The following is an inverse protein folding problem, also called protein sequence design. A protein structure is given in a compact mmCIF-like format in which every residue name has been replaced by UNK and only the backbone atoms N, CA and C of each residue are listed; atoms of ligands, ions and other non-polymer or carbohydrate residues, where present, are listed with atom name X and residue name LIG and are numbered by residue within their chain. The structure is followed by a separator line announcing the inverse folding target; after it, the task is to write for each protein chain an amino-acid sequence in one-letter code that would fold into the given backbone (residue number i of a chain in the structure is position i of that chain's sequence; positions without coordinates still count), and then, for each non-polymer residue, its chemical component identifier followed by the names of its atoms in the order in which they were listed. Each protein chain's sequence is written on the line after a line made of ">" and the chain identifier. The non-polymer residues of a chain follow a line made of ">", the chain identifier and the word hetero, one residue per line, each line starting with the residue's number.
data_IF_069968760036
#
_entry.id   IF_069968760036
#
_cell.length_a   1.000
_cell.length_b   1.000
_cell.length_c   1.000
_cell.angle_alpha   90.00
_cell.angle_beta   90.00
_cell.angle_gamma   90.00
#
_symmetry.space_group_name_H-M   'P 1'
#
loop_
_entity.id
_entity.type
_entity.pdbx_description
1 polymer ?
#
# COMPACT_ATOMS: atom_id res chain seq x y z
N UNK A 1 50.09 71.58 -0.40
CA UNK A 1 49.50 71.81 0.63
C UNK A 1 47.73 71.56 1.05
N UNK A 2 47.99 70.64 1.31
CA UNK A 2 46.28 70.11 2.16
C UNK A 2 44.71 70.13 1.56
N UNK A 3 44.00 69.46 0.83
CA UNK A 3 43.51 68.27 2.19
C UNK A 3 42.47 67.00 1.51
N UNK A 4 42.04 66.56 2.54
CA UNK A 4 41.42 65.21 2.23
C UNK A 4 40.10 64.97 1.60
N UNK A 5 39.60 64.01 0.91
CA UNK A 5 38.58 63.62 0.33
C UNK A 5 38.52 61.96 0.38
N UNK A 6 37.75 61.47 1.26
CA UNK A 6 37.47 60.48 2.27
C UNK A 6 36.20 59.73 1.28
N UNK A 7 36.37 58.06 1.34
CA UNK A 7 35.23 57.11 1.47
C UNK A 7 34.55 57.00 -0.25
N UNK A 8 34.29 55.31 -0.32
CA UNK A 8 33.99 54.46 0.15
C UNK A 8 34.12 52.86 -0.80
N UNK A 9 35.00 52.46 0.29
CA UNK A 9 35.24 50.90 -0.61
C UNK A 9 33.57 50.19 -0.46
N UNK A 10 33.71 49.44 -1.15
CA UNK A 10 32.25 48.48 -1.42
C UNK A 10 32.25 47.16 -0.23
N UNK A 11 31.58 47.33 0.22
CA UNK A 11 31.29 45.66 1.35
C UNK A 11 31.20 44.68 0.57
N UNK A 12 31.70 43.72 0.69
CA UNK A 12 32.01 42.17 -0.39
C UNK A 12 30.65 41.59 0.94
N UNK A 13 29.34 41.37 0.87
CA UNK A 13 28.48 39.90 0.86
C UNK A 13 29.23 38.72 0.93
N UNK A 14 30.19 38.22 1.31
CA UNK A 14 30.63 36.64 0.98
C UNK A 14 29.02 35.57 1.45
N UNK A 15 28.69 34.83 0.71
CA UNK A 15 28.49 34.10 0.65
C UNK A 15 27.79 33.46 1.91
N UNK A 16 26.06 33.63 1.75
CA UNK A 16 25.23 32.75 2.68
C UNK A 16 25.78 30.82 2.25
N UNK A 17 26.51 29.90 2.73
CA UNK A 17 26.33 28.61 2.71
C UNK A 17 24.85 28.28 2.74
N UNK A 18 24.36 27.75 1.93
CA UNK A 18 23.53 27.00 1.30
C UNK A 18 24.12 25.81 2.00
N UNK A 19 23.59 24.95 3.09
CA UNK A 19 23.54 23.55 3.63
C UNK A 19 22.90 22.90 3.21
N UNK A 20 23.33 22.15 2.04
CA UNK A 20 22.56 21.22 1.32
C UNK A 20 22.21 19.89 2.46
N UNK A 21 20.75 19.95 2.71
CA UNK A 21 19.99 19.18 3.68
C UNK A 21 20.14 17.79 2.75
N UNK A 22 20.82 16.88 3.86
CA UNK A 22 20.71 15.81 3.48
C UNK A 22 18.99 14.69 3.11
N UNK A 23 19.04 14.31 2.77
CA UNK A 23 17.08 13.60 2.09
C UNK A 23 17.72 12.52 2.47
N UNK A 24 17.00 12.21 3.90
CA UNK A 24 16.75 11.01 4.71
C UNK A 24 16.53 10.07 3.99
N UNK A 25 17.24 8.83 4.03
CA UNK A 25 17.07 7.76 3.35
C UNK A 25 15.66 7.58 4.02
N UNK A 26 14.27 7.33 3.42
CA UNK A 26 13.12 6.73 3.78
C UNK A 26 13.51 5.15 3.39
N UNK A 27 13.87 4.94 4.97
CA UNK A 27 13.89 3.56 5.17
C UNK A 27 12.47 2.83 4.75
N UNK A 28 12.40 2.17 3.56
CA UNK A 28 11.12 1.45 3.10
C UNK A 28 10.87 -0.01 4.41
N UNK A 29 10.32 0.28 5.42
CA UNK A 29 9.50 -0.81 6.38
C UNK A 29 9.92 -2.05 5.45
N UNK A 30 11.10 -2.92 6.25
CA UNK A 30 11.77 -3.69 5.47
C UNK A 30 10.30 -5.49 5.78
N UNK A 31 9.54 -5.19 5.30
CA UNK A 31 8.48 -6.24 5.62
C UNK A 31 8.69 -7.53 5.98
N UNK A 32 8.34 -8.09 6.99
CA UNK A 32 8.42 -9.57 7.95
C UNK A 32 7.69 -10.65 6.91
N UNK A 33 8.63 -11.25 6.49
CA UNK A 33 8.65 -12.43 5.96
C UNK A 33 8.49 -13.40 6.96
N UNK A 34 7.10 -14.39 6.26
CA UNK A 34 6.83 -15.75 7.19
C UNK A 34 8.33 -16.15 7.36
N UNK A 35 8.88 -16.79 8.59
CA UNK A 35 10.08 -17.68 8.81
C UNK A 35 9.61 -18.99 8.22
N UNK A 36 11.14 -19.48 7.76
CA UNK A 36 10.84 -20.67 6.59
C UNK A 36 10.18 -21.74 6.98
N UNK A 37 9.70 -22.30 6.77
CA UNK A 37 8.86 -23.69 7.68
C UNK A 37 7.84 -23.42 8.92
N UNK A 38 6.99 -22.17 8.75
CA UNK A 38 6.14 -22.17 9.70
C UNK A 38 4.81 -22.38 9.16
N UNK A 39 4.57 -22.61 7.76
CA UNK A 39 3.35 -23.09 7.50
C UNK A 39 3.54 -24.66 7.65
N UNK A 40 2.70 -25.55 7.86
CA UNK A 40 2.26 -26.64 7.64
C UNK A 40 1.75 -26.69 6.36
N UNK A 41 2.38 -27.76 5.62
CA UNK A 41 2.16 -28.04 4.33
C UNK A 41 0.95 -28.73 3.35
N UNK A 42 0.35 -29.55 5.12
CA UNK A 42 -0.83 -30.46 5.07
C UNK A 42 -1.78 -29.12 5.28
N UNK A 43 -1.76 -28.46 5.70
CA UNK A 43 -3.11 -27.31 6.04
C UNK A 43 -3.02 -26.21 5.39
N UNK A 44 -1.53 -25.98 4.13
CA UNK A 44 -1.44 -24.48 3.87
C UNK A 44 -2.00 -25.07 2.48
N UNK A 45 -2.74 -24.12 1.50
CA UNK A 45 -3.27 -23.92 0.31
C UNK A 45 -2.19 -22.61 -0.52
N UNK A 46 -2.12 -23.05 -1.93
CA UNK A 46 -1.81 -21.16 -2.40
C UNK A 46 -2.78 -20.42 -2.80
N UNK A 47 -2.75 -18.89 -2.72
CA UNK A 47 -3.83 -18.34 -2.87
C UNK A 47 -2.63 -17.81 -4.35
N UNK A 48 -3.14 -17.96 -5.59
CA UNK A 48 -2.93 -17.65 -6.81
C UNK A 48 -4.31 -16.68 -7.82
N UNK A 49 -3.48 -15.19 -7.69
CA UNK A 49 -4.65 -14.40 -8.09
C UNK A 49 -3.56 -12.99 -8.84
N UNK A 50 -4.52 -12.77 -9.99
CA UNK A 50 -3.84 -11.19 -10.52
C UNK A 50 -4.69 -10.09 -10.41
N UNK A 51 -4.58 -9.08 -9.84
CA UNK A 51 -5.35 -8.23 -9.06
C UNK A 51 -4.13 -7.02 -9.81
N UNK A 52 -5.74 -5.70 -9.96
CA UNK A 52 -4.92 -4.68 -10.31
C UNK A 52 -4.74 -3.60 -8.97
N UNK A 53 -3.21 -2.91 -9.53
CA UNK A 53 -1.90 -2.48 -8.57
C UNK A 53 -2.38 -1.49 -7.60
N UNK A 54 -3.59 -0.79 -8.40
CA UNK A 54 -4.70 -0.01 -6.74
C UNK A 54 -4.43 -0.79 -5.48
N UNK A 55 -4.96 -1.95 -5.93
CA UNK A 55 -5.88 -2.85 -4.66
C UNK A 55 -4.70 -3.73 -4.31
N UNK A 56 -3.55 -4.25 -5.15
CA UNK A 56 -2.72 -4.66 -4.00
C UNK A 56 -2.14 -3.79 -3.44
N UNK A 57 -1.68 -2.16 -3.74
CA UNK A 57 -1.46 -1.57 -2.80
C UNK A 57 -2.18 -1.28 -1.18
N UNK A 58 -3.53 -1.41 -1.27
CA UNK A 58 -3.77 -1.54 -0.07
C UNK A 58 -3.76 -2.71 1.29
N UNK A 59 -3.53 -3.88 0.27
CA UNK A 59 -3.17 -4.94 1.12
C UNK A 59 -1.73 -4.49 1.29
N UNK A 60 -1.27 -3.76 1.04
CA UNK A 60 0.33 -3.80 0.84
C UNK A 60 0.87 -3.17 1.90
N UNK A 61 -0.02 -1.91 1.88
CA UNK A 61 -0.16 -0.90 3.35
C UNK A 61 -0.68 -1.37 4.50
N UNK A 62 -1.40 -2.63 4.70
CA UNK A 62 -2.40 -2.96 5.64
C UNK A 62 -1.20 -3.92 6.14
N UNK A 63 -0.35 -4.70 5.33
CA UNK A 63 0.73 -5.64 5.85
C UNK A 63 2.40 -4.45 6.47
N UNK A 64 2.12 -3.76 6.05
CA UNK A 64 3.20 -2.83 6.14
C UNK A 64 2.98 -1.82 7.48
N UNK A 65 1.68 -1.69 7.50
CA UNK A 65 1.11 -1.12 9.55
C UNK A 65 1.13 -1.80 10.30
N UNK A 66 0.64 -3.19 9.98
CA UNK A 66 0.77 -4.48 10.93
C UNK A 66 1.83 -5.23 11.48
N UNK A 67 3.04 -4.85 10.47
CA UNK A 67 4.55 -5.43 10.06
C UNK A 67 4.23 -7.03 10.00
N UNK A 68 3.32 -7.04 9.37
CA UNK A 68 3.10 -8.48 8.85
C UNK A 68 3.28 -9.34 7.51
N UNK A 69 3.28 -10.78 6.82
CA UNK A 69 3.59 -10.92 5.82
C UNK A 69 1.79 -10.51 5.03
N UNK A 70 1.60 -10.66 3.70
CA UNK A 70 0.28 -10.65 3.38
C UNK A 70 -0.36 -11.77 2.98
N UNK A 71 0.43 -12.40 3.46
CA UNK A 71 -0.56 -14.39 3.67
C UNK A 71 -1.35 -14.06 4.95
N UNK A 72 -0.50 -13.25 6.13
CA UNK A 72 -1.47 -13.08 7.73
C UNK A 72 -2.33 -12.00 7.51
N UNK A 73 -2.17 -10.93 6.44
CA UNK A 73 -3.09 -10.06 6.93
C UNK A 73 -4.46 -10.58 5.60
N UNK A 74 -3.82 -11.54 5.05
CA UNK A 74 -5.38 -11.86 4.16
C UNK A 74 -5.98 -12.94 4.71
N UNK A 75 -5.29 -13.93 5.47
CA UNK A 75 -6.07 -15.07 6.79
C UNK A 75 -7.11 -14.14 8.00
N UNK A 76 -6.67 -12.98 8.00
CA UNK A 76 -6.79 -12.54 9.35
C UNK A 76 -7.87 -11.71 8.39
N UNK A 77 -7.97 -10.94 7.30
CA UNK A 77 -9.05 -10.67 6.68
C UNK A 77 -10.50 -11.97 6.49
N UNK A 78 -9.60 -12.74 6.34
CA UNK A 78 -10.32 -13.94 5.95
C UNK A 78 -11.56 -14.37 6.92
N UNK A 79 -10.93 -14.82 8.38
CA UNK A 79 -11.61 -15.09 9.26
C UNK A 79 -12.60 -13.68 9.94
N UNK A 80 -12.67 -12.51 9.70
CA UNK A 80 -13.19 -11.32 9.69
C UNK A 80 -14.43 -10.82 8.68
N UNK A 81 -14.21 -11.81 7.88
CA UNK A 81 -15.53 -11.21 6.80
C UNK A 81 -16.47 -12.19 7.04
N UNK A 82 -17.71 -11.78 7.44
CA UNK A 82 -19.05 -12.65 7.50
C UNK A 82 -19.44 -12.90 6.08
N UNK A 83 -19.94 -13.83 5.92
CA UNK A 83 -20.45 -14.57 4.12
C UNK A 83 -22.08 -15.10 4.76
N UNK A 84 -22.36 -14.80 4.05
CA UNK A 84 -23.98 -15.05 3.41
C UNK A 84 -24.29 -16.93 2.98
N UNK A 85 -25.28 -17.28 2.96
CA UNK A 85 -25.66 -18.39 2.41
C UNK A 85 -25.05 -18.92 1.61
N UNK A 86 -24.97 -18.26 0.67
CA UNK A 86 -24.26 -18.26 -0.66
C UNK A 86 -22.75 -18.35 -0.48
N UNK A 87 -21.72 -18.50 0.80
CA UNK A 87 -20.76 -18.15 0.93
C UNK A 87 -20.10 -16.69 0.42
N UNK A 88 -20.76 -16.03 0.22
CA UNK A 88 -20.24 -14.68 -0.66
C UNK A 88 -20.28 -13.38 0.88
N UNK A 89 -19.35 -12.55 0.62
CA UNK A 89 -19.67 -11.35 1.98
C UNK A 89 -20.37 -11.13 1.85
N UNK A 90 -21.11 -10.69 3.04
CA UNK A 90 -22.28 -9.64 2.96
C UNK A 90 -22.88 -8.88 2.30
N UNK A 91 -21.73 -8.17 1.86
CA UNK A 91 -22.04 -6.73 1.45
C UNK A 91 -21.32 -6.95 -0.57
N UNK A 92 -21.39 -8.14 -0.77
CA UNK A 92 -20.99 -8.67 -2.33
C UNK A 92 -22.60 -8.40 -3.09
N UNK A 93 -21.90 -7.74 -4.33
CA UNK A 93 -23.33 -7.40 -4.69
C UNK A 93 -24.24 -8.63 -5.38
N UNK A 94 -25.25 -8.40 -5.36
CA UNK A 94 -26.24 -9.46 -6.02
C UNK A 94 -26.09 -9.55 -7.16
N UNK A 95 -25.59 -10.93 -7.71
CA UNK A 95 -25.50 -11.52 -8.95
C UNK A 95 -26.88 -11.39 -9.11
N UNK A 96 -26.87 -10.70 -10.89
CA UNK A 96 -28.27 -10.94 -11.61
C UNK A 96 -28.87 -12.35 -11.70
N UNK A 97 -29.68 -12.68 -11.00
CA UNK A 97 -30.33 -14.06 -11.48
C UNK A 97 -30.58 -14.41 -12.54
N UNK A 98 -29.92 -15.04 -13.60
CA UNK A 98 -29.90 -15.47 -14.54
C UNK A 98 -31.14 -16.60 -14.82
N UNK A 99 -31.83 -16.55 -14.06
CA UNK A 99 -33.16 -16.87 -14.64
C UNK A 99 -34.04 -15.98 -14.62
N UNK A 100 -33.95 -14.94 -15.53
CA UNK A 100 -34.65 -14.56 -16.83
C UNK A 100 -35.77 -15.85 -17.38
N UNK A 101 -36.98 -16.25 -16.76
CA UNK A 101 -37.55 -17.10 -17.36
C UNK A 101 -37.76 -17.08 -18.66
N UNK A 102 -36.89 -17.31 -19.80
CA UNK A 102 -37.24 -18.29 -21.39
C UNK A 102 -38.53 -18.70 -21.18
N UNK A 103 -39.47 -17.77 -21.89
CA UNK A 103 -40.91 -18.25 -21.95
C UNK A 103 -40.68 -19.29 -23.23
N UNK A 104 -41.19 -20.50 -22.41
CA UNK A 104 -41.33 -21.82 -23.27
C UNK A 104 -42.33 -21.18 -23.92
N UNK A 105 -42.40 -21.12 -25.40
CA UNK A 105 -44.02 -21.16 -25.93
C UNK A 105 -44.78 -22.67 -25.65
N UNK A 106 -45.34 -22.81 -24.89
CA UNK A 106 -45.83 -23.75 -24.97
C UNK A 106 -46.98 -24.24 -25.91
N UNK A 107 -46.16 -24.68 -26.75
CA UNK A 107 -46.69 -25.53 -28.21
C UNK A 107 -48.07 -26.23 -28.20
#
# INVERSE_FOLDING_TARGET
>A
MRDDGATRRASYHRGASTSTRFVAMTSTPTRARRPRGSLDPRTTAALYARVDEGTKAVFDQMADAAGESLGVVLERVARHIELDDSGLPAWWPEQPSQQEELPLKTA
#
